data_IF_719752789885
#
_entry.id   IF_719752789885
#
_cell.length_a   1.000
_cell.length_b   1.000
_cell.length_c   1.000
_cell.angle_alpha   90.00
_cell.angle_beta   90.00
_cell.angle_gamma   90.00
#
_symmetry.space_group_name_H-M   'P 1'
#
loop_
_entity.id
_entity.type
_entity.pdbx_description
1 polymer ?
#
# COMPACT_ATOMS: atom_id res chain seq x y z
N UNK A 1 19.26 -27.11 4.46
CA UNK A 1 19.22 -25.29 3.58
C UNK A 1 20.40 -24.64 3.75
N UNK A 2 20.18 -24.24 2.21
CA UNK A 2 21.44 -23.14 1.97
C UNK A 2 21.23 -21.68 2.80
N UNK A 3 22.16 -21.52 3.20
CA UNK A 3 22.74 -20.15 4.48
C UNK A 3 22.52 -19.18 3.28
N UNK A 4 21.73 -18.50 3.35
CA UNK A 4 22.03 -16.88 2.96
C UNK A 4 23.22 -16.22 3.15
N UNK A 5 24.14 -15.19 1.96
CA UNK A 5 24.78 -14.94 1.78
C UNK A 5 24.76 -13.42 2.66
N UNK A 6 25.67 -12.96 3.46
CA UNK A 6 25.86 -11.47 3.90
C UNK A 6 25.10 -10.39 3.47
N UNK A 7 25.31 -10.60 2.08
CA UNK A 7 24.37 -9.67 1.09
C UNK A 7 23.32 -10.17 0.98
N UNK A 8 22.34 -11.00 0.97
CA UNK A 8 21.02 -11.56 1.03
C UNK A 8 20.58 -11.13 2.16
N UNK A 9 21.19 -11.25 3.67
CA UNK A 9 20.41 -10.84 4.71
C UNK A 9 20.23 -9.15 4.84
N UNK A 10 21.67 -8.62 4.22
CA UNK A 10 21.14 -7.28 4.08
C UNK A 10 20.72 -6.60 3.81
N UNK A 11 20.23 -7.12 2.51
CA UNK A 11 18.59 -6.87 1.37
C UNK A 11 17.60 -7.41 1.92
N UNK A 12 17.20 -8.15 2.40
CA UNK A 12 16.00 -8.34 3.65
C UNK A 12 15.79 -7.20 4.33
N UNK A 13 16.95 -6.91 5.47
CA UNK A 13 16.71 -6.73 6.59
C UNK A 13 16.37 -5.07 6.10
N UNK A 14 16.83 -4.73 4.43
CA UNK A 14 16.66 -2.93 4.29
C UNK A 14 15.45 -2.97 3.69
N UNK A 15 14.70 -4.12 3.26
CA UNK A 15 13.31 -4.16 2.82
C UNK A 15 12.73 -3.95 4.00
N UNK A 16 12.90 -4.55 5.07
CA UNK A 16 11.86 -4.43 6.38
C UNK A 16 12.16 -3.04 6.83
N UNK A 17 13.60 -2.26 7.24
CA UNK A 17 13.93 -1.04 6.95
C UNK A 17 12.96 -0.31 7.07
N UNK A 18 12.48 -0.25 5.70
CA UNK A 18 11.60 0.72 4.69
C UNK A 18 10.77 0.25 4.50
N UNK A 19 10.09 -0.59 4.77
CA UNK A 19 8.70 -1.78 4.50
C UNK A 19 7.39 -0.33 4.17
N UNK A 20 7.57 0.68 5.32
CA UNK A 20 6.55 1.32 5.67
C UNK A 20 6.69 2.70 4.05
N UNK A 21 7.76 3.17 3.99
CA UNK A 21 7.76 3.94 3.25
C UNK A 21 7.79 3.55 1.67
N UNK A 22 8.28 2.20 1.57
CA UNK A 22 7.64 1.35 0.01
C UNK A 22 6.91 1.17 0.11
N UNK A 23 5.75 0.97 1.66
CA UNK A 23 4.15 0.61 1.17
C UNK A 23 3.17 2.49 1.02
N UNK A 24 3.92 3.26 1.35
CA UNK A 24 3.26 4.51 1.43
C UNK A 24 3.51 4.64 -0.33
N UNK A 25 4.46 4.79 -0.89
CA UNK A 25 4.69 5.02 -2.22
C UNK A 25 3.70 4.61 -2.63
N UNK A 26 3.78 3.10 -2.56
CA UNK A 26 3.11 2.31 -3.59
C UNK A 26 1.31 2.62 -3.34
N UNK A 27 0.74 2.87 -2.41
CA UNK A 27 -0.26 3.18 -1.97
C UNK A 27 -0.70 4.53 -2.97
N UNK A 28 0.06 5.38 -3.00
CA UNK A 28 0.07 7.03 -4.09
C UNK A 28 -0.02 6.47 -5.52
N UNK A 29 1.25 5.68 -6.04
CA UNK A 29 1.16 4.77 -6.97
C UNK A 29 -0.41 4.41 -7.34
N UNK A 30 -0.92 3.36 -6.52
CA UNK A 30 -2.01 2.85 -6.76
C UNK A 30 -3.29 3.70 -7.00
N UNK A 31 -3.02 4.89 -6.07
CA UNK A 31 -4.19 5.73 -6.21
C UNK A 31 -4.28 5.95 -7.63
N UNK A 32 -3.48 6.41 -8.01
CA UNK A 32 -3.50 7.23 -9.67
C UNK A 32 -4.20 6.07 -10.74
N UNK A 33 -3.84 4.11 -10.32
CA UNK A 33 -4.15 3.73 -11.12
C UNK A 33 -5.69 3.54 -10.72
N UNK A 34 -6.61 3.56 -9.58
CA UNK A 34 -7.84 4.05 -9.41
C UNK A 34 -8.44 4.90 -10.16
N UNK A 35 -8.02 6.47 -10.58
CA UNK A 35 -8.57 7.37 -11.22
C UNK A 35 -8.41 6.29 -12.94
N UNK A 36 -7.66 5.63 -13.48
CA UNK A 36 -7.65 4.98 -14.83
C UNK A 36 -7.99 3.85 -14.99
N UNK A 37 -8.10 3.44 -13.77
CA UNK A 37 -8.81 1.99 -14.07
C UNK A 37 -10.33 1.36 -13.78
N UNK A 38 -11.17 0.51 -14.47
CA UNK A 38 -12.26 0.27 -14.27
C UNK A 38 -12.58 -1.45 -14.32
N UNK A 39 -13.71 -2.02 -13.72
CA UNK A 39 -13.67 -3.05 -13.77
C UNK A 39 -12.81 -3.80 -12.75
N UNK A 40 -12.38 -5.37 -13.45
CA UNK A 40 -11.37 -6.55 -12.86
C UNK A 40 -10.09 -5.71 -12.75
N UNK A 41 -9.97 -4.48 -13.61
CA UNK A 41 -8.16 -3.81 -13.44
C UNK A 41 -8.08 -3.48 -12.09
N UNK A 42 -9.69 -2.64 -12.23
CA UNK A 42 -9.66 -1.56 -10.82
C UNK A 42 -10.05 -2.00 -9.38
N UNK A 43 -10.52 -3.56 -9.19
CA UNK A 43 -10.51 -4.85 -8.38
C UNK A 43 -9.27 -5.05 -7.69
N UNK A 44 -8.77 -5.40 -9.24
CA UNK A 44 -7.09 -5.71 -8.46
C UNK A 44 -6.47 -4.74 -7.96
N UNK A 45 -6.61 -3.07 -8.39
CA UNK A 45 -6.28 -2.27 -7.63
C UNK A 45 -6.22 -2.16 -6.80
N UNK A 46 -7.43 -2.42 -6.23
CA UNK A 46 -8.02 -1.89 -4.79
C UNK A 46 -7.35 -3.49 -3.37
N UNK A 47 -7.25 -4.58 -4.73
CA UNK A 47 -6.68 -5.86 -3.48
C UNK A 47 -5.37 -5.53 -3.18
N UNK A 48 -4.55 -4.79 -3.94
CA UNK A 48 -2.90 -4.18 -3.68
C UNK A 48 -3.28 -3.39 -2.80
N UNK A 49 -4.34 -2.58 -3.06
CA UNK A 49 -3.81 -0.72 -2.08
C UNK A 49 -4.44 -1.56 -0.26
N UNK A 50 -4.91 -1.86 -0.42
CA UNK A 50 -5.37 -2.64 0.68
C UNK A 50 -4.67 -3.45 1.30
N UNK A 51 -3.83 -4.30 0.51
CA UNK A 51 -2.74 -4.65 1.31
C UNK A 51 -1.36 -3.88 1.64
N UNK A 52 -0.96 -2.65 0.77
CA UNK A 52 -0.18 -1.48 1.03
C UNK A 52 -0.79 -0.67 2.67
N UNK A 53 -1.91 -0.70 2.66
CA UNK A 53 -2.38 0.28 3.88
C UNK A 53 -2.16 -0.85 4.61
N UNK A 54 -2.60 -2.26 5.01
CA UNK A 54 -2.54 -3.10 6.02
C UNK A 54 -1.21 -3.26 6.62
N UNK A 55 0.09 -2.77 5.60
CA UNK A 55 1.50 -2.67 5.88
C UNK A 55 1.72 -1.53 6.24
N UNK A 56 1.06 -0.73 6.16
CA UNK A 56 0.67 0.54 6.99
C UNK A 56 -0.02 0.75 8.41
N UNK A 57 -0.50 -0.11 8.79
CA UNK A 57 -1.32 -0.85 10.06
C UNK A 57 -2.60 -0.10 9.89
N UNK A 58 -3.19 0.50 8.94
CA UNK A 58 -4.35 1.21 9.00
C UNK A 58 -5.20 -0.23 8.95
N UNK A 59 -6.41 0.21 10.17
CA UNK A 59 -7.49 -1.20 10.96
C UNK A 59 -7.83 -1.51 9.37
N UNK A 60 -8.30 -2.76 9.50
CA UNK A 60 -8.97 -3.32 8.38
C UNK A 60 -10.68 -2.46 8.02
N UNK A 61 -11.25 -2.42 9.26
CA UNK A 61 -12.78 -1.18 9.53
C UNK A 61 -12.66 -0.36 8.32
N UNK A 62 -11.47 0.43 8.60
CA UNK A 62 -10.76 1.63 7.74
C UNK A 62 -10.74 0.95 6.16
N UNK A 63 -10.11 0.43 5.74
CA UNK A 63 -9.52 -0.20 4.96
C UNK A 63 -10.97 -0.81 3.83
N UNK A 64 -12.04 -1.64 4.68
CA UNK A 64 -12.97 -2.25 4.15
C UNK A 64 -14.66 -0.51 4.06
N UNK A 65 -14.00 -0.20 4.73
CA UNK A 65 -15.00 1.69 4.25
C UNK A 65 -14.42 2.21 3.00
N UNK A 66 -12.96 2.44 3.06
CA UNK A 66 -12.51 2.57 1.58
C UNK A 66 -13.02 2.21 0.70
N UNK A 67 -13.00 1.02 0.20
CA UNK A 67 -13.36 0.11 -0.66
C UNK A 67 -14.47 0.13 -0.49
N UNK A 68 -15.40 0.13 0.20
CA UNK A 68 -17.40 0.24 -0.11
C UNK A 68 -17.56 1.29 -0.64
N UNK A 69 -17.07 2.57 -0.59
CA UNK A 69 -16.61 4.08 -0.78
C UNK A 69 -16.88 4.38 -2.41
N UNK A 70 -15.22 3.12 -2.83
CA UNK A 70 -14.62 2.86 -3.91
C UNK A 70 -14.32 4.56 -5.06
N UNK A 71 -13.80 5.14 -4.16
CA UNK A 71 -13.81 6.68 -4.41
C UNK A 71 -12.57 7.07 -4.38
N UNK A 72 -11.64 7.76 -5.56
CA UNK A 72 -10.49 7.53 -5.60
C UNK A 72 -9.75 9.13 -5.02
N UNK A 73 -10.95 10.10 -4.71
CA UNK A 73 -10.26 11.21 -4.26
C UNK A 73 -10.24 11.18 -2.21
N UNK A 74 -11.21 10.54 -2.14
CA UNK A 74 -11.44 10.06 -0.36
C UNK A 74 -9.93 9.27 -0.28
N UNK A 75 -9.94 7.94 -0.84
CA UNK A 75 -8.67 7.45 -0.47
C UNK A 75 -7.46 8.76 -1.25
N UNK A 76 -7.21 9.43 -1.73
CA UNK A 76 -6.25 10.15 -2.33
C UNK A 76 -5.72 11.06 -1.21
N UNK A 77 -7.04 11.70 -0.54
CA UNK A 77 -6.56 12.66 0.69
C UNK A 77 -6.71 11.84 1.83
N UNK A 78 -6.79 10.17 1.88
CA UNK A 78 -6.65 9.72 2.95
C UNK A 78 -4.83 9.12 3.00
N UNK A 79 -4.42 8.98 2.21
CA UNK A 79 -2.87 8.23 2.05
C UNK A 79 -1.92 9.65 2.05
N UNK A 80 -2.60 11.09 1.72
CA UNK A 80 -1.84 12.43 1.73
C UNK A 80 -1.58 12.49 3.20
N UNK A 81 -3.09 12.31 4.15
CA UNK A 81 -2.67 12.33 5.48
C UNK A 81 -2.15 11.40 6.49
N UNK A 82 -1.89 10.30 5.69
CA UNK A 82 -1.22 9.34 6.18
C UNK A 82 0.68 9.58 6.41
N UNK A 83 0.79 10.39 4.92
CA UNK A 83 1.98 10.89 4.65
C UNK A 83 2.58 11.78 5.30
N UNK A 84 1.84 13.05 6.17
CA UNK A 84 1.83 14.27 6.72
C UNK A 84 1.80 13.17 8.29
N UNK A 85 1.92 12.31 8.68
CA UNK A 85 1.60 11.95 10.11
C UNK A 85 2.61 11.24 10.33
N UNK A 86 3.74 10.49 9.24
CA UNK A 86 5.10 9.65 9.61
C UNK A 86 5.96 10.88 9.72
#
# INVERSE_FOLDING_TARGET
MAERSNYQNKVIRNYYDNRESISLQRCEELVTELYLAEGKKRERHWESLATHLGNLRVPEATIKHLRKQNNPETVAHFISNLAKKQ
#
